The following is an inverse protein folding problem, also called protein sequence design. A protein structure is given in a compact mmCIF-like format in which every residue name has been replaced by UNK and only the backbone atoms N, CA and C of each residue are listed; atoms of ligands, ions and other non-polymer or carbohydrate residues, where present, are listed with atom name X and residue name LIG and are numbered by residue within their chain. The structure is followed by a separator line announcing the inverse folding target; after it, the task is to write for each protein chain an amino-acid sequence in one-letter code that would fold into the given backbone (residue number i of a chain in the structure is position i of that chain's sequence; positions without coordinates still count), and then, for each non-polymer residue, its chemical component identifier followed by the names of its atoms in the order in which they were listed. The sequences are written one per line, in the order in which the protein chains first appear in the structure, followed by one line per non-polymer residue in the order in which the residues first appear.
data_IF_255609900133
#
_entry.id   IF_255609900133
#
_cell.length_a   1.000
_cell.length_b   1.000
_cell.length_c   1.000
_cell.angle_alpha   90.00
_cell.angle_beta   90.00
_cell.angle_gamma   90.00
#
_symmetry.space_group_name_H-M   'P 1'
#
loop_
_entity.id
_entity.type
_entity.pdbx_description
1 polymer ?
#
# COMPACT_ATOMS: atom_id res chain seq x y z
N UNK A 1 -48.30 12.18 17.40
CA UNK A 1 -47.20 12.78 18.01
C UNK A 1 -46.08 12.64 17.44
N UNK A 2 -45.00 13.75 16.63
CA UNK A 2 -44.31 13.78 16.02
C UNK A 2 -43.46 14.16 17.25
N UNK A 3 -42.26 13.09 17.56
CA UNK A 3 -40.93 13.84 18.30
C UNK A 3 -39.90 14.65 17.25
N UNK A 4 -39.94 16.10 17.39
CA UNK A 4 -38.71 16.55 16.74
C UNK A 4 -37.67 16.22 17.41
N UNK A 5 -36.70 15.51 15.86
CA UNK A 5 -35.69 14.61 15.49
C UNK A 5 -34.61 16.59 14.42
N UNK A 6 -35.54 17.87 14.53
CA UNK A 6 -35.32 18.63 14.14
C UNK A 6 -34.51 19.54 14.43
N UNK A 7 -33.53 19.20 15.49
CA UNK A 7 -32.25 19.81 16.43
C UNK A 7 -31.13 19.54 15.62
N UNK A 8 -30.82 18.31 14.96
CA UNK A 8 -29.40 17.81 14.87
C UNK A 8 -28.90 17.58 13.57
N UNK A 9 -29.53 18.50 12.21
CA UNK A 9 -29.48 18.26 10.82
C UNK A 9 -29.74 19.86 10.75
N UNK A 10 -29.30 20.76 10.04
CA UNK A 10 -29.67 21.97 9.12
C UNK A 10 -30.17 21.14 7.54
N UNK A 11 -30.84 20.95 7.60
CA UNK A 11 -31.02 20.40 5.78
C UNK A 11 -31.20 21.33 5.10
N UNK A 12 -30.84 22.77 5.35
CA UNK A 12 -30.81 23.63 4.76
C UNK A 12 -28.82 23.91 4.06
N UNK A 13 -28.11 23.65 5.10
CA UNK A 13 -26.76 23.26 4.86
C UNK A 13 -26.59 21.96 3.89
N UNK A 14 -27.30 20.91 4.03
CA UNK A 14 -27.23 20.02 3.20
C UNK A 14 -27.67 20.04 2.20
N UNK A 15 -28.55 21.02 1.41
CA UNK A 15 -28.59 20.80 0.64
C UNK A 15 -27.86 21.91 -0.43
N UNK A 16 -27.12 22.92 0.69
CA UNK A 16 -26.40 24.22 -0.36
C UNK A 16 -25.07 22.65 -0.25
N UNK A 17 -24.68 22.34 0.71
CA UNK A 17 -23.46 21.50 0.09
C UNK A 17 -23.61 20.86 -1.19
N UNK A 18 -25.26 19.83 -0.92
CA UNK A 18 -25.03 19.21 -2.26
C UNK A 18 -24.60 19.93 -3.43
N UNK A 19 -26.05 21.35 -3.54
CA UNK A 19 -25.60 22.01 -4.30
C UNK A 19 -24.37 22.37 -4.72
N UNK A 20 -23.11 22.73 -3.81
CA UNK A 20 -21.91 23.02 -4.42
C UNK A 20 -21.44 21.82 -5.18
N UNK A 21 -21.46 20.61 -4.40
CA UNK A 21 -21.06 19.32 -4.76
C UNK A 21 -21.44 18.92 -6.29
N UNK A 22 -22.74 19.00 -6.92
CA UNK A 22 -23.63 18.76 -7.98
C UNK A 22 -22.67 19.55 -9.00
N UNK A 23 -22.51 21.27 -8.78
CA UNK A 23 -22.12 21.84 -9.58
C UNK A 23 -20.69 21.68 -9.98
N UNK A 24 -19.93 21.14 -8.90
CA UNK A 24 -18.46 20.72 -9.28
C UNK A 24 -18.04 20.03 -10.46
N UNK A 25 -19.69 18.56 -9.76
CA UNK A 25 -19.57 17.50 -11.40
C UNK A 25 -20.11 18.07 -12.03
N UNK A 26 -21.09 18.93 -12.35
CA UNK A 26 -21.30 19.39 -13.60
C UNK A 26 -20.28 20.66 -14.12
N UNK A 27 -18.79 20.78 -14.23
CA UNK A 27 -17.91 21.36 -14.36
C UNK A 27 -17.19 19.97 -15.10
N UNK A 28 -17.19 20.42 -16.46
CA UNK A 28 -16.58 19.51 -17.43
C UNK A 28 -15.03 20.14 -17.80
N UNK A 29 -14.43 21.17 -17.22
CA UNK A 29 -13.28 21.67 -17.03
C UNK A 29 -12.63 20.93 -16.26
N UNK A 30 -12.95 20.46 -15.27
CA UNK A 30 -12.38 19.28 -14.41
C UNK A 30 -12.10 17.91 -15.08
N UNK A 31 -13.52 17.44 -15.43
CA UNK A 31 -12.93 16.55 -16.58
C UNK A 31 -11.60 16.47 -17.20
N UNK A 32 -11.85 17.71 -18.45
CA UNK A 32 -11.34 17.87 -18.81
C UNK A 32 -9.76 17.70 -18.60
N UNK A 33 -9.41 18.26 -17.37
CA UNK A 33 -7.82 18.72 -17.11
C UNK A 33 -7.68 17.12 -16.39
N UNK A 34 -8.87 16.29 -15.61
CA UNK A 34 -8.10 15.20 -15.83
C UNK A 34 -7.48 14.27 -16.70
N UNK A 35 -8.29 14.53 -17.91
CA UNK A 35 -8.01 13.43 -19.20
C UNK A 35 -6.87 13.85 -19.61
N UNK A 36 -6.37 14.95 -19.81
CA UNK A 36 -5.06 15.49 -19.92
C UNK A 36 -3.56 14.98 -19.16
N UNK A 37 -4.36 15.22 -17.72
CA UNK A 37 -3.21 14.72 -16.95
C UNK A 37 -3.37 13.43 -16.64
N UNK A 38 -4.35 12.18 -17.40
CA UNK A 38 -3.77 10.83 -17.43
C UNK A 38 -3.29 10.79 -18.17
N UNK A 39 -3.67 11.54 -19.57
CA UNK A 39 -2.67 11.28 -21.00
C UNK A 39 -1.62 11.25 -20.74
N UNK A 40 -1.49 12.56 -20.17
CA UNK A 40 -0.09 12.82 -19.84
C UNK A 40 1.29 11.73 -18.68
N UNK A 41 -0.10 11.19 -18.23
CA UNK A 41 1.08 9.82 -16.95
C UNK A 41 1.09 9.04 -17.31
N UNK A 42 0.62 8.33 -18.77
CA UNK A 42 0.43 7.58 -19.81
C UNK A 42 1.12 7.54 -20.79
N UNK A 43 1.95 8.63 -21.30
CA UNK A 43 2.30 8.94 -22.68
C UNK A 43 3.14 7.31 -22.89
N UNK A 44 3.80 6.56 -22.18
CA UNK A 44 5.45 5.96 -21.76
C UNK A 44 4.54 4.78 -21.67
N UNK A 45 3.29 4.69 -21.53
CA UNK A 45 2.58 2.96 -21.95
C UNK A 45 1.59 2.65 -22.45
N UNK A 46 2.77 2.10 -23.54
CA UNK A 46 2.48 1.65 -25.07
C UNK A 46 1.03 0.86 -25.05
N UNK A 47 0.56 0.53 -23.87
CA UNK A 47 -1.34 -0.56 -23.78
C UNK A 47 -1.58 0.66 -23.28
N UNK A 48 -2.19 1.40 -22.96
CA UNK A 48 -2.75 2.29 -22.41
C UNK A 48 -2.98 3.67 -23.52
N UNK A 49 -4.32 3.87 -23.67
CA UNK A 49 -4.80 5.22 -23.91
C UNK A 49 -6.04 5.45 -23.32
N UNK A 50 -6.39 6.99 -23.83
CA UNK A 50 -7.34 7.69 -23.70
C UNK A 50 -8.07 8.98 -24.61
N UNK A 51 -9.23 9.07 -24.50
CA UNK A 51 -10.37 10.31 -25.75
C UNK A 51 -8.55 11.23 -25.84
N UNK A 52 -8.35 11.82 -27.35
CA UNK A 52 -7.91 12.91 -27.47
C UNK A 52 -9.07 14.24 -27.15
N UNK A 53 -8.59 15.21 -25.85
CA UNK A 53 -9.65 16.07 -25.75
C UNK A 53 -9.71 17.13 -27.00
N UNK A 54 -10.41 17.76 -27.12
CA UNK A 54 -10.37 18.59 -27.90
C UNK A 54 -11.03 20.09 -27.12
N UNK A 55 -9.83 20.75 -26.50
CA UNK A 55 -9.80 21.68 -25.85
C UNK A 55 -10.13 22.87 -25.84
N UNK A 56 -10.24 23.49 -27.40
CA UNK A 56 -10.94 24.91 -28.07
C UNK A 56 -12.57 24.54 -28.04
N UNK A 57 -13.58 23.45 -27.67
CA UNK A 57 -14.80 22.87 -28.32
C UNK A 57 -15.55 22.98 -26.52
N UNK A 58 -14.07 23.08 -25.54
CA UNK A 58 -15.08 22.35 -24.10
C UNK A 58 -14.90 23.40 -23.53
N UNK A 59 -16.02 23.07 -22.83
CA UNK A 59 -16.71 24.13 -21.84
C UNK A 59 -16.92 23.88 -20.52
N UNK A 60 -17.54 24.78 -19.42
CA UNK A 60 -17.95 24.15 -18.22
C UNK A 60 -19.32 23.29 -18.51
N UNK A 61 -19.61 23.16 -19.63
CA UNK A 61 -21.08 22.53 -19.70
C UNK A 61 -21.18 21.28 -20.84
N UNK A 62 -20.28 21.34 -21.40
CA UNK A 62 -19.75 20.38 -22.86
C UNK A 62 -18.38 20.43 -22.63
N UNK A 63 -18.29 18.74 -22.72
CA UNK A 63 -16.80 18.37 -22.75
C UNK A 63 -17.08 17.42 -23.99
N UNK A 64 -15.78 18.07 -24.84
CA UNK A 64 -15.85 17.68 -26.63
C UNK A 64 -14.51 16.92 -26.73
N UNK A 65 -14.52 15.53 -26.65
CA UNK A 65 -13.03 14.69 -27.12
C UNK A 65 -13.76 13.42 -28.23
N UNK A 66 -12.84 12.97 -28.56
CA UNK A 66 -12.06 11.68 -29.51
C UNK A 66 -13.31 10.50 -29.41
N UNK A 67 -14.16 10.06 -30.61
CA UNK A 67 -15.31 9.44 -30.25
C UNK A 67 -14.55 7.97 -30.57
N UNK A 68 -14.56 7.18 -29.12
CA UNK A 68 -13.94 5.82 -29.30
C UNK A 68 -14.36 4.21 -29.73
N UNK A 69 -14.30 4.27 -31.03
CA UNK A 69 -15.12 3.30 -31.37
C UNK A 69 -13.97 1.64 -31.01
N UNK A 70 -14.52 1.13 -29.73
CA UNK A 70 -13.05 0.16 -29.55
C UNK A 70 -14.61 -0.99 -29.21
N UNK A 71 -14.25 -2.27 -28.65
CA UNK A 71 -15.26 -3.08 -27.77
C UNK A 71 -14.78 -2.91 -26.51
N UNK A 72 -16.23 -3.27 -25.81
CA UNK A 72 -16.33 -2.77 -24.06
C UNK A 72 -15.45 -4.07 -23.26
N UNK A 73 -14.86 -3.41 -22.58
CA UNK A 73 -14.05 -4.82 -21.54
C UNK A 73 -14.80 -5.92 -21.01
N UNK A 74 -15.95 -5.79 -20.71
CA UNK A 74 -17.27 -6.44 -20.76
C UNK A 74 -17.75 -7.63 -21.38
N UNK A 75 -17.31 -7.29 -22.73
CA UNK A 75 -17.67 -7.69 -24.24
C UNK A 75 -16.50 -9.07 -24.62
N UNK A 76 -16.22 -10.16 -23.55
CA UNK A 76 -15.17 -10.86 -23.57
C UNK A 76 -15.56 -12.09 -25.31
N UNK A 77 -16.69 -12.06 -25.36
CA UNK A 77 -16.98 -13.22 -26.18
C UNK A 77 -16.54 -12.47 -27.42
N UNK A 78 -16.70 -11.32 -27.73
CA UNK A 78 -16.81 -10.09 -28.77
C UNK A 78 -15.43 -10.04 -29.11
N UNK A 79 -14.42 -10.02 -27.95
CA UNK A 79 -12.65 -9.45 -27.96
C UNK A 79 -12.04 -11.18 -27.96
N UNK A 80 -12.50 -12.14 -27.81
CA UNK A 80 -12.04 -13.62 -27.94
C UNK A 80 -12.19 -13.43 -29.55
N UNK A 81 -13.27 -13.27 -29.95
CA UNK A 81 -13.26 -13.21 -31.23
C UNK A 81 -12.63 -12.90 -32.44
N UNK A 82 -12.17 -11.61 -31.86
CA UNK A 82 -11.31 -10.16 -31.95
C UNK A 82 -9.85 -10.71 -32.38
N UNK A 83 -9.51 -11.97 -31.15
CA UNK A 83 -8.46 -12.60 -31.39
C UNK A 83 -7.79 -12.24 -30.00
N UNK A 84 -8.29 -11.26 -29.24
CA UNK A 84 -7.40 -10.90 -27.99
C UNK A 84 -7.41 -11.75 -26.94
N UNK A 85 -6.26 -12.22 -26.16
CA UNK A 85 -6.31 -12.79 -24.88
C UNK A 85 -6.95 -12.03 -23.80
N UNK A 86 -8.29 -12.39 -23.23
CA UNK A 86 -8.68 -11.67 -21.95
C UNK A 86 -8.00 -11.67 -20.54
N UNK A 87 -6.28 -12.65 -20.90
CA UNK A 87 -5.65 -12.58 -19.92
C UNK A 87 -4.39 -11.87 -19.83
N UNK A 88 -3.82 -11.38 -20.75
CA UNK A 88 -3.33 -10.36 -21.63
C UNK A 88 -3.79 -9.17 -21.02
N UNK A 89 -5.42 -8.63 -21.36
CA UNK A 89 -6.01 -7.62 -21.11
C UNK A 89 -5.80 -7.68 -19.67
N UNK A 90 -6.75 -8.37 -18.69
CA UNK A 90 -6.33 -8.12 -17.59
C UNK A 90 -5.16 -8.07 -17.31
N UNK A 91 -3.81 -8.10 -17.62
CA UNK A 91 -2.87 -8.09 -16.66
C UNK A 91 -2.35 -6.88 -16.70
N UNK A 92 -2.45 -6.42 -18.27
CA UNK A 92 -2.24 -4.94 -18.42
C UNK A 92 -2.73 -4.04 -17.75
N UNK A 93 -4.81 -4.22 -17.34
CA UNK A 93 -5.64 -3.16 -16.93
C UNK A 93 -4.69 -2.99 -14.99
N UNK A 94 -4.43 -4.08 -14.38
CA UNK A 94 -4.21 -4.23 -13.57
C UNK A 94 -2.99 -3.81 -12.98
N UNK A 95 -2.20 -4.10 -14.18
CA UNK A 95 -0.61 -3.33 -13.77
C UNK A 95 -0.51 -1.79 -14.23
N UNK A 96 -1.71 -0.72 -14.91
CA UNK A 96 -2.06 -0.15 -15.05
C UNK A 96 -2.75 0.95 -13.85
N UNK A 97 -3.45 -0.31 -13.64
CA UNK A 97 -4.41 0.74 -12.45
C UNK A 97 -3.23 1.04 -11.15
N UNK A 98 -2.65 -0.33 -10.97
CA UNK A 98 -1.46 -0.27 -9.52
C UNK A 98 -0.59 0.67 -9.98
N UNK A 99 -0.11 0.98 -11.36
CA UNK A 99 0.55 2.21 -11.83
C UNK A 99 0.09 3.40 -11.43
N UNK A 100 -1.58 3.70 -11.52
CA UNK A 100 -2.07 5.11 -11.30
C UNK A 100 -1.94 5.02 -9.62
N UNK A 101 -1.79 4.37 -8.99
CA UNK A 101 -2.18 4.17 -7.49
C UNK A 101 -1.03 4.62 -6.59
N UNK A 102 0.34 3.43 -7.44
CA UNK A 102 1.65 3.48 -6.33
C UNK A 102 2.48 4.75 -6.69
N UNK A 103 2.76 5.00 -8.73
CA UNK A 103 3.73 5.92 -8.96
C UNK A 103 2.75 6.78 -9.16
N UNK A 104 1.68 7.25 -10.05
CA UNK A 104 1.34 8.39 -10.24
C UNK A 104 0.35 9.10 -8.94
N UNK A 105 0.11 8.36 -8.30
CA UNK A 105 -0.52 9.12 -7.19
C UNK A 105 -2.02 9.54 -7.87
N UNK A 106 -2.66 9.78 -8.93
CA UNK A 106 -3.37 10.06 -9.64
C UNK A 106 -4.51 8.75 -10.44
N UNK A 107 -5.54 8.25 -9.92
CA UNK A 107 -5.81 6.99 -9.83
C UNK A 107 -7.54 7.42 -10.47
N UNK A 108 -8.55 6.30 -10.83
CA UNK A 108 -9.63 5.77 -11.14
C UNK A 108 -10.57 5.37 -10.10
N UNK A 109 -11.22 6.62 -9.84
CA UNK A 109 -12.32 5.97 -8.14
C UNK A 109 -13.17 5.16 -8.44
N UNK A 110 -13.71 5.33 -10.13
CA UNK A 110 -14.37 4.68 -10.42
C UNK A 110 -14.23 3.36 -12.26
N UNK A 111 -13.23 2.52 -11.42
CA UNK A 111 -12.81 2.18 -13.17
C UNK A 111 -14.04 0.53 -13.55
N UNK A 112 -15.74 1.12 -13.51
CA UNK A 112 -16.14 0.21 -14.04
C UNK A 112 -15.94 -0.36 -15.30
N UNK A 113 -16.95 -0.89 -15.86
CA UNK A 113 -16.42 -1.70 -17.21
C UNK A 113 -16.82 -0.69 -18.49
N UNK A 114 -18.13 0.21 -18.15
CA UNK A 114 -18.37 0.98 -19.03
C UNK A 114 -17.22 2.28 -19.49
N UNK A 115 -16.47 2.77 -18.81
CA UNK A 115 -15.13 3.41 -18.71
C UNK A 115 -14.32 2.75 -19.40
N UNK A 116 -14.11 1.34 -19.54
CA UNK A 116 -13.03 0.45 -20.30
C UNK A 116 -13.39 -0.09 -21.88
N UNK A 117 -12.50 0.51 -22.42
CA UNK A 117 -12.90 -0.12 -23.86
C UNK A 117 -11.34 -0.88 -24.57
N UNK A 118 -11.49 -1.54 -25.33
CA UNK A 118 -10.52 -2.63 -26.45
C UNK A 118 -9.81 -1.67 -27.42
N UNK A 119 -9.02 -1.17 -27.98
CA UNK A 119 -9.34 -0.33 -29.39
C UNK A 119 -7.62 -0.80 -29.66
N UNK A 120 -7.41 -1.70 -30.45
CA UNK A 120 -5.93 -1.59 -31.22
C UNK A 120 -4.80 -2.22 -30.26
N UNK A 121 -5.40 -3.02 -29.66
CA UNK A 121 -4.57 -3.95 -28.57
C UNK A 121 -4.17 -2.85 -26.83
N UNK A 122 -5.01 -1.86 -27.25
CA UNK A 122 -4.76 -0.90 -26.30
C UNK A 122 -6.17 -0.94 -25.21
N UNK A 123 -5.79 -0.52 -24.35
CA UNK A 123 -6.91 -0.08 -22.93
C UNK A 123 -7.25 1.24 -23.21
N UNK A 124 -8.64 1.71 -23.35
CA UNK A 124 -8.64 2.93 -23.22
C UNK A 124 -9.63 3.66 -21.91
N UNK A 125 -9.38 4.02 -21.51
CA UNK A 125 -10.16 4.71 -20.15
C UNK A 125 -10.84 6.24 -20.52
N UNK A 126 -11.87 5.83 -20.48
CA UNK A 126 -13.27 7.17 -20.90
C UNK A 126 -13.38 8.08 -20.58
N UNK A 127 -13.92 8.13 -19.16
CA UNK A 127 -14.27 8.61 -18.48
C UNK A 127 -13.34 9.42 -17.00
N UNK A 128 -13.21 10.60 -17.28
CA UNK A 128 -12.15 10.99 -16.22
C UNK A 128 -12.85 11.75 -15.04
N UNK A 129 -14.09 11.99 -14.87
CA UNK A 129 -14.83 13.01 -14.09
C UNK A 129 -14.54 12.00 -12.26
N UNK A 130 -14.77 11.28 -12.14
CA UNK A 130 -13.68 10.37 -10.88
C UNK A 130 -12.44 9.88 -10.50
N UNK A 131 -11.88 10.63 -10.39
CA UNK A 131 -9.91 10.73 -10.03
C UNK A 131 -9.90 11.01 -8.32
N UNK A 132 -9.09 10.24 -8.19
CA UNK A 132 -8.59 9.71 -6.65
C UNK A 132 -7.07 11.06 -7.27
N UNK A 133 -6.62 11.32 -6.18
CA UNK A 133 -5.11 11.53 -5.77
C UNK A 133 -4.73 11.79 -4.50
N UNK A 134 -3.98 10.96 -4.22
CA UNK A 134 -2.62 10.26 -3.30
C UNK A 134 -1.21 11.11 -3.29
N UNK A 135 -0.92 12.10 -2.45
CA UNK A 135 0.28 12.38 -2.15
C UNK A 135 1.29 11.17 -1.82
N UNK A 136 2.53 11.77 -2.00
CA UNK A 136 3.66 10.84 -1.93
C UNK A 136 3.84 10.28 -0.27
N UNK A 137 3.16 11.26 0.83
CA UNK A 137 3.19 10.54 2.05
C UNK A 137 2.10 9.58 2.15
N UNK A 138 1.31 9.36 1.57
CA UNK A 138 -0.08 8.41 1.14
C UNK A 138 0.28 7.44 0.77
N UNK A 139 1.05 7.42 -0.65
CA UNK A 139 1.73 6.15 -1.18
C UNK A 139 2.80 5.56 -0.45
N UNK A 140 3.06 6.06 0.22
CA UNK A 140 4.69 5.63 0.95
C UNK A 140 3.99 4.98 2.23
N UNK A 141 2.87 5.36 2.86
CA UNK A 141 2.54 4.68 3.70
C UNK A 141 1.18 3.35 3.49
N UNK A 142 0.88 3.91 2.44
CA UNK A 142 -0.55 2.42 1.65
C UNK A 142 1.20 0.95 1.16
N UNK A 143 2.17 1.82 0.56
CA UNK A 143 3.08 0.77 0.36
C UNK A 143 3.37 -0.58 2.30
N UNK A 144 3.89 0.82 2.81
CA UNK A 144 4.21 0.24 4.21
C UNK A 144 2.62 -0.32 5.16
N UNK A 145 1.84 -0.05 4.34
CA UNK A 145 0.38 -1.10 5.26
C UNK A 145 0.68 -2.67 4.54
N UNK A 146 1.00 -2.54 2.88
CA UNK A 146 1.07 -3.91 1.70
C UNK A 146 2.27 -4.72 2.73
N UNK A 147 3.15 -3.89 2.67
CA UNK A 147 4.65 -4.57 3.19
C UNK A 147 4.06 -5.37 4.46
N UNK A 148 3.72 -4.45 5.58
CA UNK A 148 3.09 -5.12 6.90
C UNK A 148 2.77 -6.03 6.99
N UNK A 149 1.09 -6.11 6.21
CA UNK A 149 0.67 -7.58 5.89
C UNK A 149 1.20 -8.40 5.69
N UNK A 150 1.96 -8.59 3.94
CA UNK A 150 2.96 -9.27 3.49
C UNK A 150 3.88 -10.00 4.38
N UNK A 151 4.46 -9.39 5.45
CA UNK A 151 5.54 -9.66 6.49
C UNK A 151 4.99 -9.91 7.84
N UNK A 152 3.65 -9.80 7.92
CA UNK A 152 2.74 -9.84 9.55
C UNK A 152 3.61 -9.47 10.52
N UNK A 153 4.38 -7.80 9.82
CA UNK A 153 4.91 -7.18 10.79
C UNK A 153 3.44 -5.73 10.95
N UNK A 154 2.81 -6.03 12.57
CA UNK A 154 2.17 -5.16 13.15
C UNK A 154 2.42 -3.76 13.52
N UNK A 155 4.05 -3.68 13.32
CA UNK A 155 4.06 -2.35 13.43
C UNK A 155 4.31 -1.11 11.97
N UNK A 156 4.61 -2.08 11.01
CA UNK A 156 4.28 -1.41 9.34
C UNK A 156 2.87 -0.54 9.81
N UNK A 157 1.92 -2.15 9.74
CA UNK A 157 0.57 -1.79 9.63
C UNK A 157 -0.11 -0.85 10.54
N UNK A 158 0.79 -0.88 11.94
CA UNK A 158 0.02 0.51 12.72
C UNK A 158 0.60 1.64 12.29
N UNK A 159 1.89 1.78 11.94
CA UNK A 159 2.22 2.76 11.58
C UNK A 159 1.66 3.80 10.19
N UNK A 160 1.71 2.89 9.49
CA UNK A 160 0.52 3.43 8.33
C UNK A 160 -1.14 3.68 8.61
N UNK A 161 -1.64 2.90 9.63
CA UNK A 161 -3.17 3.71 9.74
C UNK A 161 -3.09 5.14 10.50
N UNK A 162 -1.79 5.24 11.88
CA UNK A 162 -1.45 5.99 12.37
C UNK A 162 -1.14 7.15 11.73
N UNK A 163 -0.17 6.73 10.14
CA UNK A 163 -0.09 8.14 9.32
C UNK A 163 -0.88 8.61 8.56
N UNK A 164 -1.53 7.75 8.27
CA UNK A 164 -3.21 7.74 7.22
C UNK A 164 -4.57 8.17 7.62
N UNK A 165 -4.42 7.69 8.88
CA UNK A 165 -6.30 8.46 9.51
C UNK A 165 -5.94 10.06 10.21
N UNK A 166 -7.21 10.57 10.39
CA UNK A 166 -7.81 11.18 10.71
C UNK A 166 -8.15 11.58 12.48
N UNK A 167 -7.15 12.23 13.24
CA UNK A 167 -7.71 11.80 14.18
C UNK A 167 -8.86 12.49 15.22
N UNK A 168 -9.87 12.48 15.77
CA UNK A 168 -10.99 12.70 16.41
C UNK A 168 -11.08 12.56 17.50
N UNK A 169 -9.87 12.69 18.90
CA UNK A 169 -9.93 13.24 20.01
C UNK A 169 -8.46 11.88 20.32
N UNK A 170 -8.15 11.62 21.60
CA UNK A 170 -7.67 10.86 22.15
C UNK A 170 -7.68 9.24 22.02
N UNK A 171 -6.74 8.71 21.51
CA UNK A 171 -7.02 7.38 20.82
C UNK A 171 -6.25 6.35 21.60
N UNK A 172 -6.72 5.16 22.18
CA UNK A 172 -6.20 4.45 22.74
C UNK A 172 -5.19 3.78 21.88
N UNK A 173 -4.20 3.53 22.42
CA UNK A 173 -3.10 3.34 21.45
C UNK A 173 -3.16 1.91 21.60
N UNK A 174 -3.38 1.38 22.71
CA UNK A 174 -3.33 0.05 23.20
C UNK A 174 -4.49 -0.63 22.56
N UNK A 175 -5.56 -0.26 22.60
CA UNK A 175 -6.46 -1.34 22.07
C UNK A 175 -6.85 -1.01 20.30
N UNK A 176 -6.00 0.29 19.96
CA UNK A 176 -5.55 0.11 18.77
C UNK A 176 -4.97 -1.05 18.18
N UNK A 177 -3.87 -1.27 18.66
CA UNK A 177 -2.82 -2.26 18.93
C UNK A 177 -3.50 -3.46 18.76
N UNK A 178 -3.98 -3.91 19.27
CA UNK A 178 -4.89 -5.34 19.64
C UNK A 178 -5.84 -5.31 18.46
N UNK A 179 -6.61 -4.07 17.77
CA UNK A 179 -7.67 -4.30 17.03
C UNK A 179 -7.06 -4.22 15.73
N UNK A 180 -5.30 -4.06 15.60
CA UNK A 180 -5.31 -4.30 13.77
C UNK A 180 -3.95 -5.37 14.46
N UNK A 181 -3.79 -5.81 15.31
CA UNK A 181 -3.47 -7.04 15.69
C UNK A 181 -4.09 -7.96 14.80
N UNK A 182 -5.58 -8.47 15.44
CA UNK A 182 -6.72 -9.09 15.33
C UNK A 182 -7.23 -8.83 13.69
N UNK A 183 -6.86 -7.62 12.92
CA UNK A 183 -7.18 -7.66 11.71
C UNK A 183 -6.16 -8.56 10.60
N UNK A 184 -4.72 -8.33 11.61
CA UNK A 184 -3.16 -8.75 10.89
C UNK A 184 -3.66 -10.76 11.19
N UNK A 185 -3.79 -10.67 11.85
CA UNK A 185 -4.39 -12.58 12.37
C UNK A 185 -5.33 -12.80 10.93
N UNK A 186 -6.73 -11.93 10.97
CA UNK A 186 -7.32 -12.46 9.67
C UNK A 186 -6.67 -12.46 8.36
N UNK A 187 -5.95 -11.83 8.48
CA UNK A 187 -5.58 -11.79 6.65
C UNK A 187 -4.08 -11.53 6.61
N UNK A 188 -3.35 -11.92 7.46
CA UNK A 188 -1.99 -12.13 6.93
C UNK A 188 -1.34 -13.17 7.06
N UNK A 189 -2.29 -14.34 7.34
CA UNK A 189 -2.44 -16.10 6.86
C UNK A 189 -2.69 -16.52 5.76
N UNK A 190 -3.53 -15.34 4.99
CA UNK A 190 -4.31 -15.65 3.64
C UNK A 190 -3.31 -15.59 2.92
N UNK A 191 -3.39 -16.19 1.37
CA UNK A 191 -2.74 -15.94 0.32
C UNK A 191 -3.18 -14.11 -0.16
N UNK A 192 -2.27 -13.23 0.05
CA UNK A 192 -2.40 -12.04 -0.71
C UNK A 192 -3.36 -12.13 -1.99
N UNK A 193 -3.21 -12.93 -2.97
CA UNK A 193 -3.82 -12.98 -3.82
C UNK A 193 -4.66 -13.34 -3.89
N UNK A 194 -5.67 -13.98 -2.71
CA UNK A 194 -7.03 -14.68 -2.52
C UNK A 194 -7.66 -13.26 -1.92
N UNK A 195 -7.37 -12.00 -1.38
CA UNK A 195 -7.71 -10.99 -0.38
C UNK A 195 -8.93 -10.67 -1.18
N UNK A 196 -10.46 -10.45 -0.88
CA UNK A 196 -11.34 -8.91 -1.12
C UNK A 196 -10.40 -8.13 -0.11
N UNK A 197 -9.97 -7.37 -1.38
CA UNK A 197 -9.78 -5.82 -0.54
C UNK A 197 -11.05 -5.05 -0.42
N UNK A 198 -12.24 -5.10 -1.02
CA UNK A 198 -13.46 -4.31 -0.50
C UNK A 198 -13.40 -4.53 0.69
N UNK A 199 -13.91 -6.22 1.26
CA UNK A 199 -13.97 -6.35 2.88
C UNK A 199 -12.82 -5.86 3.60
N UNK A 200 -11.34 -6.03 2.93
CA UNK A 200 -10.10 -5.72 3.96
C UNK A 200 -10.13 -4.24 4.63
N UNK A 201 -10.66 -3.01 3.24
CA UNK A 201 -11.33 -1.64 3.67
C UNK A 201 -12.74 -1.59 4.64
N UNK A 202 -13.23 -2.57 4.20
CA UNK A 202 -14.19 -2.05 5.66
C UNK A 202 -14.01 -2.46 6.67
N UNK A 203 -13.29 -3.71 7.13
CA UNK A 203 -12.53 -4.01 8.23
C UNK A 203 -11.85 -3.27 8.81
N UNK A 204 -11.01 -2.53 8.02
CA UNK A 204 -10.36 -1.68 8.15
C UNK A 204 -10.53 -0.04 8.67
N UNK A 205 -12.20 0.16 7.91
CA UNK A 205 -12.88 1.45 8.40
C UNK A 205 -13.51 1.33 9.75
N UNK A 206 -13.80 -0.16 9.65
CA UNK A 206 -14.47 -0.26 11.44
C UNK A 206 -13.55 0.00 12.67
N UNK A 207 -12.12 -0.83 12.34
CA UNK A 207 -11.26 -0.75 13.19
C UNK A 207 -10.58 0.82 13.48
N UNK A 208 -10.54 1.55 12.75
CA UNK A 208 -10.19 2.85 12.47
C UNK A 208 -11.80 3.61 13.09
N UNK A 209 -12.74 3.56 12.99
CA UNK A 209 -14.00 4.19 13.66
C UNK A 209 -14.13 3.70 14.39
N UNK A 210 -14.14 2.79 15.31
CA UNK A 210 -14.14 2.08 16.64
C UNK A 210 -13.03 2.52 17.86
N UNK A 211 -11.85 3.53 16.91
CA UNK A 211 -10.50 4.15 17.93
C UNK A 211 -10.45 5.65 17.83
N UNK A 212 -11.85 6.24 16.92
CA UNK A 212 -11.71 7.52 16.90
C UNK A 212 -11.18 7.87 15.89
N UNK A 213 -10.56 7.08 14.92
CA UNK A 213 -9.86 7.89 13.78
C UNK A 213 -10.95 7.79 12.16
N UNK A 214 -11.06 8.84 11.42
CA UNK A 214 -11.45 8.63 10.22
C UNK A 214 -10.39 8.31 9.56
N UNK A 215 -11.13 7.98 8.36
CA UNK A 215 -10.35 7.76 7.09
C UNK A 215 -10.76 8.89 6.15
N UNK A 216 -9.46 9.11 5.69
CA UNK A 216 -9.25 10.36 4.72
C UNK A 216 -10.09 10.11 2.94
N UNK A 217 -10.75 10.72 2.72
CA UNK A 217 -11.69 10.83 1.53
C UNK A 217 -11.06 10.00 0.17
N UNK A 218 -9.93 10.39 0.34
CA UNK A 218 -8.62 9.84 -0.89
C UNK A 218 -8.66 8.50 -0.41
N UNK A 219 -8.56 8.06 1.01
CA UNK A 219 -8.39 6.36 1.01
C UNK A 219 -9.77 5.94 0.58
N UNK A 220 -11.08 6.27 0.80
CA UNK A 220 -12.56 6.21 0.64
C UNK A 220 -12.51 6.28 -1.12
N UNK A 221 -12.24 6.91 -1.26
CA UNK A 221 -11.60 6.67 -3.33
C UNK A 221 -11.28 5.63 -3.78
N UNK A 222 -10.01 5.41 -3.30
CA UNK A 222 -9.19 3.97 -3.33
C UNK A 222 -9.94 2.81 -3.30
N UNK A 223 -10.31 3.12 -1.73
CA UNK A 223 -11.51 1.67 -1.66
C UNK A 223 -12.19 1.24 -2.72
N UNK A 224 -13.36 2.39 -3.03
CA UNK A 224 -14.43 2.03 -3.86
C UNK A 224 -13.60 1.74 -5.68
N UNK A 225 -12.62 2.39 -5.90
CA UNK A 225 -11.71 2.32 -6.73
C UNK A 225 -11.29 0.62 -7.08
N UNK A 226 -10.71 0.61 -6.30
CA UNK A 226 -10.02 -1.03 -5.66
C UNK A 226 -10.81 -2.20 -5.60
N UNK A 227 -12.50 -1.81 -5.44
CA UNK A 227 -14.11 -2.66 -5.16
C UNK A 227 -13.98 -3.35 -6.55
N UNK A 228 -14.06 -1.84 -7.14
CA UNK A 228 -14.84 -1.52 -8.85
C UNK A 228 -14.07 -2.64 -9.95
N UNK A 229 -12.30 -2.38 -9.57
CA UNK A 229 -11.39 -2.91 -10.44
C UNK A 229 -11.22 -4.40 -10.45
N UNK A 230 -11.62 -5.14 -9.12
CA UNK A 230 -11.94 -6.10 -8.38
C UNK A 230 -12.71 -6.95 -9.36
N UNK A 231 -14.02 -6.05 -9.39
CA UNK A 231 -15.00 -6.66 -9.80
C UNK A 231 -14.83 -7.00 -11.50
N UNK A 232 -14.14 -5.96 -11.79
CA UNK A 232 -13.63 -6.28 -13.59
C UNK A 232 -13.26 -7.18 -14.08
N UNK A 233 -11.73 -7.50 -12.95
CA UNK A 233 -10.85 -8.77 -12.79
C UNK A 233 -11.25 -9.75 -12.49
N UNK A 234 -12.65 -9.98 -11.55
CA UNK A 234 -12.75 -11.20 -11.41
C UNK A 234 -14.17 -11.61 -12.66
N UNK A 235 -14.63 -10.76 -13.80
CA UNK A 235 -15.08 -11.37 -15.02
C UNK A 235 -14.38 -11.17 -16.14
N UNK A 236 -13.42 -10.53 -15.78
CA UNK A 236 -12.54 -10.69 -17.56
C UNK A 236 -11.65 -11.87 -17.17
N UNK A 237 -10.78 -11.37 -15.91
CA UNK A 237 -9.48 -12.59 -15.54
C UNK A 237 -9.70 -13.08 -14.31
N UNK A 238 -10.11 -14.25 -14.05
CA UNK A 238 -10.11 -14.42 -12.75
C UNK A 238 -8.80 -14.90 -11.99
N UNK A 239 -8.12 -15.55 -12.87
CA UNK A 239 -6.45 -15.63 -12.74
C UNK A 239 -5.83 -14.82 -12.46
N UNK A 240 -5.95 -13.37 -12.33
CA UNK A 240 -5.27 -11.94 -12.04
C UNK A 240 -5.93 -11.26 -11.14
N UNK A 241 -4.95 -11.10 -9.89
CA UNK A 241 -5.33 -10.59 -8.57
C UNK A 241 -4.72 -9.06 -8.81
N UNK A 242 -4.78 -8.15 -8.79
CA UNK A 242 -4.66 -6.84 -8.10
C UNK A 242 -3.44 -6.79 -7.31
N UNK A 243 -3.90 -7.44 -6.04
CA UNK A 243 -2.66 -7.29 -4.76
C UNK A 243 -1.14 -8.32 -5.48
N UNK A 244 -1.55 -9.14 -6.08
CA UNK A 244 -0.07 -9.89 -6.62
C UNK A 244 0.68 -8.72 -7.47
N UNK A 245 -0.16 -8.06 -8.24
CA UNK A 245 0.58 -7.27 -8.93
C UNK A 245 0.88 -6.02 -8.13
N UNK A 246 0.43 -5.51 -7.04
CA UNK A 246 0.95 -4.59 -6.14
C UNK A 246 2.17 -5.18 -5.00
N UNK A 247 2.04 -6.40 -4.89
CA UNK A 247 3.27 -6.94 -3.82
C UNK A 247 4.15 -7.07 -4.74
N UNK A 248 4.22 -7.74 -6.43
CA UNK A 248 5.54 -7.73 -7.28
C UNK A 248 5.97 -6.21 -7.57
N UNK A 249 5.12 -5.19 -8.01
CA UNK A 249 5.64 -3.53 -7.97
C UNK A 249 6.56 -3.38 -6.84
N UNK A 250 6.11 -3.55 -5.44
CA UNK A 250 6.57 -3.01 -4.25
C UNK A 250 8.15 -3.79 -4.39
N UNK A 251 8.10 -5.47 -4.44
CA UNK A 251 9.95 -5.77 -4.75
C UNK A 251 10.11 -5.80 -5.57
N UNK A 252 10.18 -5.07 -6.61
CA UNK A 252 10.95 -4.50 -7.77
C UNK A 252 11.36 -2.69 -7.31
N UNK A 253 10.39 -1.95 -6.59
CA UNK A 253 10.65 -0.79 -5.71
C UNK A 253 11.06 -0.96 -4.80
N UNK A 254 11.53 -2.27 -3.91
CA UNK A 254 12.78 -2.45 -3.17
C UNK A 254 14.09 -3.25 -3.35
N UNK A 255 14.30 -3.70 -4.46
CA UNK A 255 15.47 -3.96 -5.21
C UNK A 255 16.24 -3.38 -5.66
N UNK A 256 15.32 -2.21 -6.19
CA UNK A 256 16.04 -1.01 -6.88
C UNK A 256 16.61 0.29 -5.78
N UNK A 257 15.71 0.14 -4.67
CA UNK A 257 15.96 0.96 -3.72
C UNK A 257 17.35 0.72 -3.01
N UNK A 258 17.30 -0.72 -2.97
CA UNK A 258 18.57 -1.01 -1.83
C UNK A 258 19.69 -0.45 -2.41
N UNK A 259 20.08 1.11 -2.30
CA UNK A 259 21.88 0.82 -2.18
C UNK A 259 22.35 -0.26 -1.45
N UNK A 260 22.86 -1.04 -2.23
CA UNK A 260 23.70 -2.44 -1.96
C UNK A 260 24.89 -1.81 -0.69
N UNK A 261 25.75 -0.48 -1.18
CA UNK A 261 26.55 -0.19 -0.81
C UNK A 261 26.42 0.94 0.35
N UNK A 262 25.47 1.47 0.37
CA UNK A 262 24.94 2.23 1.72
C UNK A 262 24.72 1.33 2.84
N UNK A 263 23.93 -0.35 2.37
CA UNK A 263 23.45 -0.96 3.43
C UNK A 263 24.65 -2.03 3.78
N UNK A 264 26.17 -2.03 2.77
CA UNK A 264 27.10 -3.17 3.19
C UNK A 264 28.11 -2.04 3.83
N UNK A 265 27.84 -0.91 3.92
CA UNK A 265 28.89 -0.03 4.96
C UNK A 265 28.07 -0.04 6.00
N UNK A 266 26.80 0.26 5.96
CA UNK A 266 26.19 0.23 7.28
C UNK A 266 26.16 -1.07 8.21
N UNK A 267 25.94 -1.87 7.51
CA UNK A 267 26.46 -3.80 8.42
C UNK A 267 28.30 -3.71 8.60
N UNK A 268 29.02 -3.33 7.42
CA UNK A 268 29.89 -3.37 7.89
C UNK A 268 30.86 -2.47 9.49
N UNK A 269 30.16 -1.23 9.28
CA UNK A 269 30.27 -0.31 10.60
C UNK A 269 29.44 -1.33 12.09
N UNK A 270 28.39 -1.90 11.97
CA UNK A 270 27.59 -2.44 12.87
C UNK A 270 28.86 -4.01 13.28
N UNK A 271 29.15 -4.76 12.09
CA UNK A 271 29.80 -5.60 12.30
C UNK A 271 31.13 -5.25 13.35
N UNK A 272 31.87 -4.06 12.53
CA UNK A 272 33.42 -3.43 13.06
C UNK A 272 32.93 -2.82 14.78
N UNK A 273 32.11 -2.24 15.10
CA UNK A 273 31.31 -1.91 16.22
C UNK A 273 31.01 -3.25 17.30
N UNK A 274 30.65 -4.03 17.06
CA UNK A 274 30.37 -5.12 17.50
C UNK A 274 31.52 -5.74 17.90
N UNK A 275 32.23 -6.03 16.65
CA UNK A 275 33.86 -6.54 16.98
C UNK A 275 34.56 -5.89 17.62
N UNK A 276 34.88 -4.28 17.92
CA UNK A 276 35.60 -3.79 18.58
C UNK A 276 34.98 -3.68 19.91
N UNK A 277 33.19 -3.94 20.60
CA UNK A 277 32.95 -4.49 21.79
C UNK A 277 33.72 -5.74 22.06
N UNK A 278 33.36 -6.33 21.55
CA UNK A 278 33.70 -7.80 22.52
C UNK A 278 34.96 -7.78 21.84
N UNK A 279 36.03 -7.22 21.99
CA UNK A 279 37.72 -6.44 22.82
C UNK A 279 37.94 -6.42 23.68
N UNK A 280 36.58 -5.54 24.13
CA UNK A 280 36.38 -4.46 25.56
C UNK A 280 35.82 -6.29 26.47
N UNK A 281 35.59 -7.10 26.08
CA UNK A 281 34.68 -7.92 27.00
C UNK A 281 36.04 -8.91 28.08
N UNK A 282 37.21 -9.32 27.34
CA UNK A 282 38.30 -9.79 28.45
C UNK A 282 38.60 -8.58 29.43
N UNK A 283 39.27 -7.22 28.72
CA UNK A 283 39.06 -6.33 30.15
C UNK A 283 38.14 -6.17 31.27
N UNK A 284 36.76 -6.07 30.51
CA UNK A 284 35.51 -6.00 31.53
C UNK A 284 35.67 -7.32 32.63
N UNK A 285 35.72 -8.46 32.21
CA UNK A 285 35.92 -9.55 32.67
C UNK A 285 36.93 -9.55 33.71
N UNK A 286 37.54 -9.30 33.37
CA UNK A 286 39.37 -9.21 34.18
C UNK A 286 39.11 -8.14 35.44
N UNK A 287 38.24 -6.93 35.06
CA UNK A 287 37.93 -6.05 36.34
C UNK A 287 36.87 -6.40 37.12
N UNK A 288 35.81 -7.29 36.69
CA UNK A 288 35.06 -8.11 37.17
C UNK A 288 35.36 -8.61 38.64
N UNK A 289 36.25 -9.70 37.76
CA UNK A 289 37.27 -10.66 38.50
C UNK A 289 37.66 -10.21 39.57
N UNK A 290 38.63 -9.07 39.48
CA UNK A 290 39.74 -7.96 40.05
C UNK A 290 38.81 -7.99 41.54
N UNK A 291 37.15 -7.04 40.93
CA UNK A 291 36.27 -6.63 41.82
C UNK A 291 35.89 -7.44 42.85
N UNK A 292 35.51 -8.69 42.21
CA UNK A 292 34.64 -9.98 43.01
C UNK A 292 36.14 -10.66 43.83
N UNK A 293 37.49 -11.02 44.07
CA UNK A 293 38.16 -11.05 44.61
C UNK A 293 38.50 -9.79 45.99
N UNK A 294 38.36 -8.78 45.31
CA UNK A 294 38.43 -7.96 46.47
C UNK A 294 37.25 -7.88 47.47
N UNK A 295 35.83 -8.85 47.61
CA UNK A 295 35.16 -8.92 48.13
C UNK A 295 34.51 -7.12 48.13
N UNK A 296 34.47 -6.59 47.50
CA UNK A 296 33.55 -5.30 47.03
C UNK A 296 32.45 -5.22 46.27
N UNK A 297 31.97 -6.89 45.91
CA UNK A 297 30.79 -6.77 44.81
C UNK A 297 29.63 -7.24 45.76
N UNK A 298 28.61 -6.21 45.51
CA UNK A 298 26.96 -6.24 45.92
C UNK A 298 26.63 -6.43 44.72
N UNK A 299 26.38 -7.79 44.55
CA UNK A 299 25.45 -8.34 43.22
C UNK A 299 24.04 -8.04 44.07
N UNK A 300 23.17 -7.33 43.65
CA UNK A 300 21.73 -7.55 43.68
C UNK A 300 21.01 -8.25 42.64
N UNK A 301 20.77 -9.87 42.85
CA UNK A 301 20.29 -10.68 42.04
C UNK A 301 19.10 -10.95 42.35
N UNK A 302 17.95 -9.82 41.25
CA UNK A 302 17.09 -10.43 41.40
C UNK A 302 16.61 -11.07 40.15
N UNK A 303 15.95 -12.33 40.73
CA UNK A 303 15.99 -13.39 40.29
C UNK A 303 14.72 -13.66 39.08
N UNK A 304 14.80 -13.64 38.29
CA UNK A 304 13.45 -14.22 37.12
C UNK A 304 13.89 -15.33 36.60
N UNK A 305 13.24 -16.24 36.61
CA UNK A 305 12.95 -17.75 36.13
C UNK A 305 13.50 -17.80 34.79
N UNK A 306 14.43 -18.23 34.32
CA UNK A 306 15.36 -18.52 32.76
C UNK A 306 14.01 -19.46 32.16
N UNK A 307 13.90 -18.80 30.66
CA UNK A 307 13.82 -19.33 29.47
C UNK A 307 14.53 -18.53 28.63
N UNK A 308 15.26 -17.32 28.99
CA UNK A 308 15.78 -16.56 27.77
C UNK A 308 17.01 -16.87 27.41
N UNK A 309 17.98 -17.70 28.46
CA UNK A 309 19.24 -17.59 28.01
C UNK A 309 19.81 -19.00 27.15
N UNK A 310 18.76 -19.89 27.24
CA UNK A 310 18.65 -20.82 26.24
C UNK A 310 18.70 -20.25 24.86
N UNK A 311 17.62 -19.78 24.38
CA UNK A 311 17.25 -18.94 23.47
C UNK A 311 18.39 -17.86 22.96
N UNK A 312 19.08 -16.83 23.83
CA UNK A 312 19.82 -15.95 23.55
C UNK A 312 21.14 -16.79 23.25
N UNK A 313 21.52 -17.55 23.78
CA UNK A 313 22.73 -19.01 23.04
C UNK A 313 22.75 -19.29 21.82
N UNK A 314 21.74 -20.06 21.53
CA UNK A 314 21.13 -20.19 20.10
C UNK A 314 21.29 -19.13 19.15
N UNK A 315 20.70 -18.25 19.51
CA UNK A 315 20.61 -17.10 18.70
C UNK A 315 22.14 -16.63 17.97
N UNK A 316 23.24 -16.23 18.99
CA UNK A 316 24.23 -15.71 19.16
C UNK A 316 25.22 -17.60 18.82
N UNK A 317 25.07 -18.76 19.02
CA UNK A 317 25.76 -19.82 17.55
C UNK A 317 25.07 -19.87 16.19
N UNK A 318 23.76 -19.54 16.12
CA UNK A 318 23.42 -19.71 14.82
C UNK A 318 24.38 -18.22 14.19
N UNK A 319 24.10 -17.25 14.42
CA UNK A 319 24.79 -16.07 13.97
C UNK A 319 26.26 -16.15 13.58
N UNK A 320 27.03 -16.67 14.84
CA UNK A 320 28.59 -17.06 14.45
C UNK A 320 28.72 -18.53 13.52
N UNK A 321 27.84 -19.26 13.34
CA UNK A 321 28.04 -19.83 11.81
C UNK A 321 27.62 -19.82 11.03
N UNK A 322 26.31 -18.88 10.43
CA UNK A 322 26.44 -18.36 9.58
C UNK A 322 27.50 -17.41 9.20
N UNK A 323 28.47 -16.36 9.90
CA UNK A 323 29.47 -15.84 9.91
C UNK A 323 30.23 -16.19 9.53
N UNK A 324 30.62 -17.48 10.26
CA UNK A 324 31.86 -18.34 9.43
C UNK A 324 31.82 -18.69 8.06
N UNK A 325 30.47 -19.31 7.86
CA UNK A 325 29.92 -19.90 6.58
C UNK A 325 29.85 -18.92 5.48
N UNK A 326 29.91 -17.70 5.89
CA UNK A 326 29.81 -16.67 4.54
C UNK A 326 31.55 -16.22 4.83
N UNK A 327 32.50 -16.05 5.57
CA UNK A 327 33.77 -15.80 5.53
C UNK A 327 34.43 -16.55 4.95
N UNK A 328 34.02 -18.35 4.83
CA UNK A 328 34.41 -19.61 4.23
C UNK A 328 33.89 -19.53 2.48
N UNK A 329 32.98 -19.15 2.12
CA UNK A 329 32.58 -18.57 1.20
C UNK A 329 33.33 -17.56 0.33
N UNK A 330 33.35 -16.70 0.82
CA UNK A 330 34.36 -15.37 0.76
C UNK A 330 35.89 -15.68 0.24
N UNK A 331 36.44 -16.42 1.38
CA UNK A 331 37.62 -17.63 0.61
C UNK A 331 37.83 -18.01 -0.13
N UNK A 332 36.68 -19.17 -0.03
CA UNK A 332 36.56 -20.04 -1.88
C UNK A 332 36.10 -19.21 -2.98
N UNK A 333 35.81 -18.19 -2.89
CA UNK A 333 35.30 -17.70 -4.13
C UNK A 333 36.49 -16.55 -4.57
N UNK A 334 37.57 -16.40 -4.27
CA UNK A 334 38.41 -15.65 -4.77
C UNK A 334 39.51 -16.11 -4.89
N UNK A 335 39.51 -17.89 -5.18
CA UNK A 335 40.66 -18.33 -5.85
C UNK A 335 40.22 -18.57 -7.21
#
# INVERSE_FOLDING_TARGET
KYTPASGLVDFNQVLDEMWVVAQEEMNFQTEAANLERFRKLNEDVAFVTSPILYRQYTTTQVLVMERIDGMGIDKKDELTQAGYDLAEIGAKLADNYVRQIMEDGFFHADPHPGNLRVRDGKIVWLDMGMMGNLDERQRTLIGKAVTGVARGDINLCRDAVMGLGEFHGKTDKRRLYRDIEDLLDKYGSADLGSMDLAQVFEDLSAVMKANGISMPGSLTMLARGLATIEGVMADLSPQINVMSVVTARLGDQMLHQIDWRAELVQDSRAVYESAHKSLEIPALLADLLRTGLKGEANLGVEHHPGADLAQLLGDITFKLAMALIAAALRVWGGL
#
